data_IF_618147838640
#
_entry.id   IF_618147838640
#
_cell.length_a   1.000
_cell.length_b   1.000
_cell.length_c   1.000
_cell.angle_alpha   90.00
_cell.angle_beta   90.00
_cell.angle_gamma   90.00
#
_symmetry.space_group_name_H-M   'P 1'
#
loop_
_entity.id
_entity.type
_entity.pdbx_description
1 polymer ?
#
# COMPACT_ATOMS: atom_id res chain seq x y z
N UNK A 1 -15.55 -35.58 24.62
CA UNK A 1 -14.51 -35.58 24.15
C UNK A 1 -14.46 -34.96 23.11
N UNK A 2 -14.21 -33.81 22.39
CA UNK A 2 -14.45 -33.32 21.00
C UNK A 2 -13.11 -33.10 20.32
N UNK A 3 -12.66 -34.35 19.99
CA UNK A 3 -11.95 -34.00 18.98
C UNK A 3 -11.88 -32.96 17.69
N UNK A 4 -11.25 -32.05 17.67
CA UNK A 4 -11.13 -31.15 16.81
C UNK A 4 -10.27 -31.07 15.86
N UNK A 5 -10.39 -31.88 14.24
CA UNK A 5 -9.62 -32.53 13.34
C UNK A 5 -8.91 -30.85 12.53
N UNK A 6 -7.75 -30.81 13.05
CA UNK A 6 -6.84 -30.00 12.39
C UNK A 6 -6.61 -30.22 11.16
N UNK A 7 -7.24 -29.31 10.21
CA UNK A 7 -7.15 -29.59 8.89
C UNK A 7 -5.73 -29.35 8.30
N UNK A 8 -5.29 -29.85 8.76
CA UNK A 8 -3.72 -29.86 7.68
C UNK A 8 -4.20 -29.65 5.93
N UNK A 9 -3.71 -28.89 5.13
CA UNK A 9 -3.61 -28.94 4.24
C UNK A 9 -2.42 -29.50 3.55
N UNK A 10 -2.71 -31.11 2.96
CA UNK A 10 -1.73 -31.98 2.67
C UNK A 10 -1.44 -31.17 1.47
N UNK A 11 0.22 -30.83 1.25
CA UNK A 11 1.03 -30.72 0.07
C UNK A 11 0.73 -32.12 -0.78
N UNK A 12 -0.20 -32.05 -1.87
CA UNK A 12 -0.09 -33.02 -2.88
C UNK A 12 1.58 -33.34 -3.45
N UNK A 13 1.91 -34.25 -3.17
CA UNK A 13 3.21 -35.00 -3.70
C UNK A 13 2.47 -35.82 -5.00
N UNK A 14 3.25 -35.29 -5.65
CA UNK A 14 3.41 -35.72 -6.67
C UNK A 14 4.48 -36.67 -7.35
N UNK A 15 4.41 -37.17 -7.97
CA UNK A 15 5.61 -38.04 -8.77
C UNK A 15 6.73 -37.81 -9.26
N UNK A 16 6.65 -36.50 -9.62
CA UNK A 16 7.51 -35.51 -9.66
C UNK A 16 8.87 -34.88 -8.45
N UNK A 17 8.05 -34.96 -7.41
CA UNK A 17 9.07 -34.48 -6.23
C UNK A 17 9.96 -35.55 -6.39
N UNK A 18 9.62 -37.04 -6.55
CA UNK A 18 11.29 -38.10 -6.80
C UNK A 18 11.75 -37.64 -8.11
N UNK A 19 11.23 -37.18 -8.65
CA UNK A 19 12.67 -36.50 -10.31
C UNK A 19 13.05 -35.66 -9.91
N UNK A 20 12.44 -34.16 -9.24
CA UNK A 20 12.62 -32.81 -9.12
C UNK A 20 12.56 -32.61 -7.38
N UNK A 21 13.55 -33.25 -6.27
CA UNK A 21 13.09 -32.90 -5.26
C UNK A 21 12.81 -31.55 -4.03
N UNK A 22 13.24 -30.37 -5.00
CA UNK A 22 13.09 -29.00 -4.75
C UNK A 22 11.92 -28.53 -5.60
N UNK A 23 10.62 -28.99 -5.99
CA UNK A 23 9.57 -28.87 -6.39
C UNK A 23 8.38 -28.80 -5.27
N UNK A 24 8.80 -28.99 -3.99
CA UNK A 24 7.98 -28.84 -2.74
C UNK A 24 8.40 -27.26 -2.62
N UNK A 25 9.57 -26.74 -2.49
CA UNK A 25 10.10 -26.05 -2.14
C UNK A 25 10.13 -24.76 -3.04
N UNK A 26 9.87 -25.01 -3.78
CA UNK A 26 9.57 -24.15 -5.22
C UNK A 26 7.99 -23.72 -4.96
N UNK A 27 7.31 -24.74 -5.03
CA UNK A 27 5.56 -24.37 -4.66
C UNK A 27 5.73 -23.55 -3.84
N UNK A 28 5.90 -23.81 -2.79
CA UNK A 28 5.97 -22.70 -1.09
C UNK A 28 6.62 -21.40 -1.47
N UNK A 29 7.40 -21.36 -2.31
CA UNK A 29 8.11 -20.13 -2.23
C UNK A 29 7.14 -19.07 -3.20
N UNK A 30 6.59 -19.78 -4.22
CA UNK A 30 5.43 -19.12 -5.00
C UNK A 30 4.27 -18.85 -4.31
N UNK A 31 3.75 -19.71 -3.38
CA UNK A 31 3.15 -19.13 -2.64
C UNK A 31 2.47 -18.12 -2.04
N UNK A 32 4.07 -18.48 -0.93
CA UNK A 32 4.60 -17.44 -0.28
C UNK A 32 4.57 -16.15 -1.23
N UNK A 33 5.29 -16.01 -1.97
CA UNK A 33 5.42 -14.51 -2.76
C UNK A 33 4.02 -13.81 -3.47
N UNK A 34 3.11 -15.21 -3.70
CA UNK A 34 1.80 -14.59 -3.85
C UNK A 34 0.91 -13.92 -2.93
N UNK A 35 1.31 -14.91 -1.62
CA UNK A 35 0.45 -14.33 -0.33
C UNK A 35 1.10 -12.76 -0.16
N UNK A 36 2.24 -12.84 0.09
CA UNK A 36 2.68 -11.40 -0.06
C UNK A 36 1.84 -10.14 -0.74
N UNK A 37 2.19 -10.68 -2.23
CA UNK A 37 1.76 -9.70 -3.03
C UNK A 37 0.26 -9.28 -2.70
N UNK A 38 -0.92 -10.10 -2.68
CA UNK A 38 -1.98 -10.32 -1.77
C UNK A 38 -2.30 -9.76 -0.16
N UNK A 39 -1.18 -9.73 0.14
CA UNK A 39 -0.87 -9.46 1.67
C UNK A 39 -0.82 -7.72 1.75
N UNK A 40 0.25 -6.98 0.63
CA UNK A 40 0.28 -5.58 0.54
C UNK A 40 -0.51 -4.81 -0.08
N UNK A 41 -1.83 -5.54 -1.26
CA UNK A 41 -2.54 -5.13 -2.19
C UNK A 41 -3.55 -4.74 -0.96
N UNK A 42 -4.05 -5.74 0.13
CA UNK A 42 -4.99 -5.48 1.12
C UNK A 42 -4.22 -4.34 2.00
N UNK A 43 -3.06 -4.73 2.67
CA UNK A 43 -2.57 -3.55 3.73
C UNK A 43 -2.64 -2.00 2.51
N UNK A 44 -2.44 -2.07 1.63
CA UNK A 44 -3.05 -0.64 1.06
C UNK A 44 -4.30 -0.38 0.74
N UNK A 45 -5.21 -1.02 0.28
CA UNK A 45 -6.29 -0.95 0.38
C UNK A 45 -7.04 -0.51 1.75
N UNK A 46 -6.18 -1.36 2.88
CA UNK A 46 -6.51 -0.57 4.14
C UNK A 46 -6.34 0.80 4.86
N UNK A 47 -5.10 1.09 4.03
CA UNK A 47 -4.79 2.43 4.54
C UNK A 47 -5.63 3.20 4.13
N UNK A 48 -6.38 3.00 2.85
CA UNK A 48 -7.43 4.42 2.86
C UNK A 48 -8.40 5.04 3.83
N UNK A 49 -8.55 3.65 4.39
CA UNK A 49 -9.90 3.80 5.51
C UNK A 49 -8.92 4.64 6.46
N UNK A 50 -7.82 4.44 6.99
CA UNK A 50 -6.86 4.83 7.80
C UNK A 50 -6.90 6.42 7.60
N UNK A 51 -5.87 6.66 6.33
CA UNK A 51 -6.09 8.02 5.66
C UNK A 51 -7.39 9.10 6.04
N UNK A 52 -8.25 8.45 5.50
CA UNK A 52 -9.68 9.16 5.44
C UNK A 52 -9.77 9.55 6.59
N UNK A 53 -10.26 8.50 8.08
CA UNK A 53 -10.60 8.67 9.08
C UNK A 53 -9.58 9.92 10.16
N UNK A 54 -8.09 9.85 9.46
CA UNK A 54 -7.44 10.56 9.87
C UNK A 54 -7.53 12.42 9.52
N UNK A 55 -8.08 12.25 8.63
CA UNK A 55 -8.39 13.53 8.01
C UNK A 55 -9.45 13.95 8.45
N UNK A 56 -10.32 12.90 8.93
CA UNK A 56 -12.20 13.57 9.67
C UNK A 56 -11.49 13.74 11.03
N UNK A 57 -10.44 13.22 11.43
CA UNK A 57 -10.22 13.54 12.92
C UNK A 57 -9.33 15.12 12.73
N UNK A 58 -8.40 15.04 11.83
CA UNK A 58 -7.94 16.49 11.55
C UNK A 58 -9.05 17.72 11.46
N UNK A 59 -9.60 17.78 11.06
CA UNK A 59 -10.88 18.42 10.42
C UNK A 59 -11.70 18.63 11.81
N UNK A 60 -12.12 17.80 12.37
CA UNK A 60 -12.65 17.92 13.95
C UNK A 60 -11.76 18.65 14.08
N UNK A 61 -10.61 18.21 14.87
CA UNK A 61 -9.65 19.11 15.72
C UNK A 61 -9.56 20.36 15.19
N UNK A 62 -9.41 20.56 13.91
CA UNK A 62 -9.24 22.78 13.53
C UNK A 62 -10.62 23.11 13.65
N UNK A 63 -11.87 22.00 13.37
CA UNK A 63 -13.47 22.78 13.90
C UNK A 63 -13.27 22.96 14.92
N UNK A 64 -12.92 22.48 15.72
CA UNK A 64 -13.13 22.74 17.22
C UNK A 64 -12.18 23.93 17.87
N UNK A 65 -10.61 23.94 17.36
CA UNK A 65 -9.79 25.27 17.12
C UNK A 65 -10.38 26.55 17.19
N UNK A 66 -11.55 26.55 16.13
CA UNK A 66 -11.93 27.70 15.39
C UNK A 66 -13.41 28.10 16.79
N UNK A 67 -14.07 27.39 16.74
CA UNK A 67 -14.89 27.62 17.57
C UNK A 67 -14.66 28.15 18.63
N UNK A 68 -13.42 27.53 19.39
CA UNK A 68 -12.74 28.19 20.78
C UNK A 68 -12.69 29.19 20.79
N UNK A 69 -12.40 30.55 19.33
CA UNK A 69 -12.19 31.46 18.90
C UNK A 69 -13.59 32.33 18.47
N UNK A 70 -14.69 31.75 18.74
CA UNK A 70 -16.04 32.27 19.01
C UNK A 70 -16.31 32.14 16.78
N UNK A 71 -15.86 30.97 16.22
CA UNK A 71 -15.98 31.20 14.82
C UNK A 71 -16.16 29.64 14.13
N UNK A 72 -17.76 29.68 14.04
CA UNK A 72 -18.09 28.34 13.97
C UNK A 72 -18.23 27.97 12.50
N UNK A 73 -18.78 28.24 11.37
CA UNK A 73 -18.94 28.39 9.96
C UNK A 73 -17.38 28.44 9.09
N UNK A 74 -16.65 27.74 9.37
CA UNK A 74 -15.67 27.14 8.15
C UNK A 74 -16.06 26.49 6.71
N UNK A 75 -15.37 26.67 5.56
CA UNK A 75 -15.62 26.52 4.80
C UNK A 75 -14.57 25.05 4.50
N UNK A 76 -15.38 24.21 3.66
CA UNK A 76 -14.72 22.86 3.22
C UNK A 76 -14.23 23.29 1.57
N UNK A 77 -12.95 22.21 1.60
CA UNK A 77 -12.75 22.37 0.01
C UNK A 77 -12.62 20.87 -0.24
N UNK A 78 -12.74 20.23 -1.41
CA UNK A 78 -13.06 18.88 -1.92
C UNK A 78 -11.81 18.76 -2.91
N UNK A 79 -10.85 17.42 -2.30
CA UNK A 79 -9.61 17.24 -2.94
C UNK A 79 -9.61 16.03 -3.99
N UNK A 80 -9.56 15.95 -5.15
CA UNK A 80 -9.08 14.48 -5.54
C UNK A 80 -7.89 14.64 -5.27
N UNK A 81 -7.69 13.08 -4.86
CA UNK A 81 -6.19 12.26 -4.96
C UNK A 81 -6.27 11.39 -5.58
N UNK A 82 -7.24 10.85 -6.71
CA UNK A 82 -7.67 9.56 -7.82
C UNK A 82 -9.02 10.35 -8.16
N UNK A 83 -9.45 9.27 -9.25
CA UNK A 83 -10.61 9.68 -9.56
C UNK A 83 -11.33 9.27 -9.05
N UNK A 84 -11.54 8.19 -7.87
CA UNK A 84 -12.18 7.25 -7.26
C UNK A 84 -12.16 7.98 -5.92
N UNK A 85 -11.17 8.93 -5.70
CA UNK A 85 -10.73 8.85 -3.98
C UNK A 85 -10.68 10.56 -3.42
N UNK A 86 -11.65 10.88 -3.23
CA UNK A 86 -12.35 12.27 -3.20
C UNK A 86 -11.89 12.52 -1.50
N UNK A 87 -11.45 13.72 -1.21
CA UNK A 87 -11.26 13.75 0.40
C UNK A 87 -12.01 15.38 1.12
N UNK A 88 -12.66 15.82 1.70
CA UNK A 88 -13.35 16.76 1.94
C UNK A 88 -12.32 17.62 3.15
N UNK A 89 -12.23 18.96 3.14
CA UNK A 89 -11.10 19.27 4.17
C UNK A 89 -11.63 20.85 4.27
N UNK A 90 -10.86 21.61 5.51
CA UNK A 90 -11.46 22.85 6.21
C UNK A 90 -10.54 23.55 5.38
N UNK A 91 -10.45 25.26 4.92
CA UNK A 91 -10.26 25.80 4.46
C UNK A 91 -8.64 26.41 5.33
N UNK A 92 -8.57 26.37 5.98
CA UNK A 92 -7.39 26.87 7.24
C UNK A 92 -6.46 25.90 6.83
N UNK A 93 -6.56 24.39 6.60
CA UNK A 93 -5.93 22.78 6.67
C UNK A 93 -5.86 22.38 4.90
N UNK A 94 -6.38 23.65 4.38
CA UNK A 94 -6.61 23.23 2.81
C UNK A 94 -5.04 23.27 2.49
N UNK A 95 -4.61 21.69 1.86
CA UNK A 95 -3.91 21.30 0.46
C UNK A 95 -2.64 22.00 0.46
N UNK A 96 -2.80 23.44 -0.06
CA UNK A 96 -1.69 24.19 -0.33
C UNK A 96 -0.61 23.90 0.46
N UNK A 97 -0.38 23.40 1.75
CA UNK A 97 0.60 23.52 2.95
C UNK A 97 0.63 21.56 3.15
N UNK A 98 -0.30 20.57 3.18
CA UNK A 98 0.12 19.30 3.60
C UNK A 98 0.19 19.02 2.13
N UNK A 99 -0.16 19.74 1.08
CA UNK A 99 -0.26 18.74 -0.32
C UNK A 99 0.41 19.33 -1.30
N UNK A 100 1.03 20.70 -0.93
CA UNK A 100 2.03 21.74 -2.08
C UNK A 100 2.80 21.19 -3.15
N UNK A 101 3.08 20.16 -3.41
CA UNK A 101 3.17 19.33 -4.70
C UNK A 101 2.81 18.02 -4.42
N UNK A 102 1.57 18.03 -4.81
CA UNK A 102 1.30 16.90 -5.78
C UNK A 102 2.20 16.36 -6.57
N UNK A 103 3.24 15.32 -5.78
CA UNK A 103 4.42 14.58 -6.64
C UNK A 103 3.55 13.82 -7.18
N UNK A 104 4.32 13.31 -8.39
CA UNK A 104 3.86 12.58 -9.03
C UNK A 104 3.78 11.28 -8.51
N UNK A 105 5.05 10.84 -7.12
CA UNK A 105 5.33 9.83 -6.64
C UNK A 105 3.66 9.98 -5.52
N UNK A 106 3.79 10.79 -4.88
CA UNK A 106 2.07 10.68 -4.21
C UNK A 106 0.94 10.59 -4.94
N UNK A 107 0.65 10.84 -6.27
CA UNK A 107 0.13 10.60 -6.95
C UNK A 107 -0.73 9.08 -6.84
N UNK A 108 0.88 8.85 -7.63
CA UNK A 108 1.48 7.39 -8.13
C UNK A 108 0.91 6.00 -7.04
N UNK A 109 1.36 6.76 -5.65
CA UNK A 109 0.94 5.93 -4.50
C UNK A 109 -0.53 6.13 -4.27
N UNK A 110 -1.55 7.46 -4.11
CA UNK A 110 -2.76 7.51 -4.07
C UNK A 110 -4.00 6.49 -5.19
N UNK A 111 -2.86 6.29 -6.41
CA UNK A 111 -3.88 5.34 -7.30
C UNK A 111 -3.68 3.53 -6.99
N UNK A 112 -2.61 3.62 -6.39
CA UNK A 112 -2.32 2.01 -6.04
C UNK A 112 -3.38 1.69 -4.78
N UNK A 113 -3.33 2.84 -3.89
CA UNK A 113 -4.31 2.73 -2.94
C UNK A 113 -6.16 2.70 -3.27
N UNK A 114 -5.94 3.63 -3.99
CA UNK A 114 -7.62 3.55 -4.74
C UNK A 114 -7.40 2.12 -5.13
N UNK A 115 -6.89 1.91 -6.28
CA UNK A 115 -7.44 0.47 -6.73
C UNK A 115 -7.40 -0.53 -6.50
N UNK A 116 -6.14 -0.78 -5.39
CA UNK A 116 -6.05 -1.89 -3.96
C UNK A 116 -7.64 -1.77 -3.49
N UNK A 117 -7.96 -0.73 -2.92
CA UNK A 117 -8.99 -0.31 -2.29
C UNK A 117 -10.86 -0.77 -3.47
N UNK A 118 -10.84 -0.41 -4.50
CA UNK A 118 -11.54 -0.12 -5.50
C UNK A 118 -11.66 -2.34 -5.99
N UNK A 119 -10.94 -3.06 -5.46
CA UNK A 119 -10.16 -4.37 -6.28
C UNK A 119 -11.10 -5.26 -4.68
N UNK A 120 -10.12 -4.79 -3.77
CA UNK A 120 -11.26 -5.65 -2.67
C UNK A 120 -12.60 -5.28 -2.25
N UNK A 121 -13.09 -4.46 -3.30
CA UNK A 121 -14.64 -3.81 -3.06
C UNK A 121 -15.75 -5.22 -4.09
N UNK A 122 -14.70 -5.40 -4.84
CA UNK A 122 -15.10 -6.04 -6.06
C UNK A 122 -15.21 -5.48 -7.07
N UNK A 123 -15.20 -3.69 -6.83
CA UNK A 123 -16.02 -2.71 -7.99
C UNK A 123 -14.97 -3.07 -9.33
N UNK A 124 -13.76 -3.50 -9.14
CA UNK A 124 -13.16 -3.41 -10.56
C UNK A 124 -12.22 -4.72 -10.71
N UNK A 125 -11.92 -5.44 -11.85
CA UNK A 125 -10.89 -6.54 -12.33
C UNK A 125 -9.59 -6.37 -11.94
N UNK A 126 -8.71 -7.33 -11.69
CA UNK A 126 -7.23 -7.47 -11.31
C UNK A 126 -6.62 -6.77 -12.56
N UNK A 127 -7.44 -6.80 -13.37
CA UNK A 127 -6.40 -6.02 -15.05
C UNK A 127 -6.10 -4.39 -14.41
N UNK A 128 -6.26 -3.75 -13.71
CA UNK A 128 -6.45 -2.52 -13.42
C UNK A 128 -5.11 -2.34 -12.64
N UNK A 129 -5.26 -3.35 -11.62
CA UNK A 129 -3.98 -3.49 -10.63
C UNK A 129 -2.48 -3.79 -11.36
N UNK A 130 -2.55 -4.68 -12.60
CA UNK A 130 -1.39 -5.29 -13.44
C UNK A 130 -0.73 -3.67 -13.77
N UNK A 131 -1.67 -2.72 -14.68
CA UNK A 131 -1.26 -1.81 -15.04
C UNK A 131 -0.13 -1.28 -14.48
N UNK A 132 -0.33 -1.20 -12.75
CA UNK A 132 0.40 -0.52 -11.63
C UNK A 132 1.48 -0.87 -10.99
N UNK A 133 1.67 -2.25 -10.90
CA UNK A 133 2.29 -2.91 -9.99
C UNK A 133 3.26 -4.25 -10.84
N UNK A 134 3.21 -4.18 -12.53
CA UNK A 134 3.29 -5.06 -13.07
C UNK A 134 3.37 -6.66 -12.77
N UNK A 135 2.16 -6.95 -12.42
CA UNK A 135 1.73 -8.48 -12.10
C UNK A 135 1.47 -8.84 -13.70
N UNK A 136 2.13 -10.24 -13.35
CA UNK A 136 1.80 -11.25 -14.30
C UNK A 136 0.84 -11.76 -15.20
N UNK A 137 0.19 -12.03 -16.14
CA UNK A 137 -0.91 -12.33 -16.88
C UNK A 137 -1.29 -13.63 -16.14
N UNK A 138 -0.65 -14.71 -15.51
CA UNK A 138 -1.43 -15.58 -14.77
C UNK A 138 -1.67 -15.43 -13.61
N UNK A 139 -0.80 -14.31 -12.37
CA UNK A 139 -1.43 -14.16 -11.37
C UNK A 139 -2.53 -13.43 -11.31
N UNK A 140 -3.96 -14.03 -10.77
CA UNK A 140 -5.31 -13.31 -10.80
C UNK A 140 -5.47 -12.98 -9.31
N UNK A 141 -6.25 -12.06 -8.83
CA UNK A 141 -6.48 -11.44 -7.37
C UNK A 141 -7.99 -12.08 -7.28
N UNK A 142 -8.82 -13.00 -6.72
CA UNK A 142 -10.27 -13.27 -6.46
C UNK A 142 -10.31 -12.20 -5.21
N UNK A 143 -11.47 -11.73 -4.53
CA UNK A 143 -12.24 -11.48 -3.67
C UNK A 143 -13.11 -12.54 -2.74
N UNK A 144 -12.70 -12.59 -2.18
CA UNK A 144 -13.37 -13.81 -0.79
C UNK A 144 -14.16 -12.91 -0.33
N UNK A 145 -15.86 -13.06 -0.68
CA UNK A 145 -16.48 -12.51 0.01
C UNK A 145 -17.10 -13.11 1.37
N UNK A 146 -17.10 -12.34 2.62
CA UNK A 146 -17.14 -12.94 3.51
C UNK A 146 -17.07 -12.11 4.92
N UNK A 147 -16.81 -10.75 5.06
CA UNK A 147 -17.05 -9.99 5.83
C UNK A 147 -17.31 -8.67 5.36
N UNK A 148 -18.30 -8.17 6.63
CA UNK A 148 -18.79 -6.42 6.78
C UNK A 148 -18.37 -5.59 6.44
N UNK A 149 -17.55 -5.84 5.90
CA UNK A 149 -16.09 -4.72 5.19
C UNK A 149 -16.08 -4.23 3.78
N UNK A 150 -16.54 -5.09 3.15
CA UNK A 150 -15.85 -5.98 1.84
C UNK A 150 -14.79 -7.17 1.57
N UNK A 151 -14.72 -7.98 0.95
CA UNK A 151 -14.13 -8.96 0.61
C UNK A 151 -12.27 -8.72 1.12
N UNK A 152 -11.99 -10.38 1.25
CA UNK A 152 -10.45 -10.20 1.50
C UNK A 152 -9.70 -10.30 -0.11
N UNK A 153 -8.92 -9.73 -0.50
CA UNK A 153 -8.07 -10.02 -1.25
C UNK A 153 -7.33 -11.26 -0.75
N UNK A 154 -7.28 -12.74 -2.24
CA UNK A 154 -6.69 -13.75 -2.16
C UNK A 154 -6.19 -13.92 -3.58
N UNK A 155 -4.75 -14.20 -3.27
CA UNK A 155 -4.25 -14.77 -4.73
C UNK A 155 -4.88 -15.90 -4.75
N UNK A 156 -5.31 -15.84 -6.15
CA UNK A 156 -6.02 -17.01 -6.85
C UNK A 156 -5.44 -17.44 -7.80
N UNK A 157 -4.35 -18.38 -7.64
CA UNK A 157 -3.79 -19.53 -8.76
C UNK A 157 -2.86 -20.31 -8.90
N UNK A 158 -2.76 -21.12 -7.31
CA UNK A 158 -2.15 -22.32 -7.06
C UNK A 158 -3.37 -23.39 -7.93
N UNK A 159 -3.72 -23.84 -7.18
CA UNK A 159 -4.27 -25.00 -8.33
C UNK A 159 -5.01 -24.81 -9.57
N UNK A 160 -5.33 -23.46 -10.20
CA UNK A 160 -5.25 -23.78 -11.61
C UNK A 160 -4.15 -23.31 -12.15
N UNK A 161 -3.35 -23.43 -12.02
CA UNK A 161 -1.99 -22.87 -12.88
C UNK A 161 -0.64 -24.38 -11.72
N UNK A 162 -1.36 -24.98 -11.27
CA UNK A 162 -0.62 -26.47 -11.00
C UNK A 162 -2.27 -27.53 -11.26
N UNK A 163 -2.94 -27.25 -11.19
CA UNK A 163 -3.79 -28.64 -11.83
C UNK A 163 -3.90 -28.51 -13.54
N UNK A 164 -3.58 -27.40 -13.94
CA UNK A 164 -3.91 -27.39 -15.25
C UNK A 164 -2.31 -27.51 -15.77
N UNK A 165 -1.49 -28.70 -14.98
CA UNK A 165 -0.37 -28.79 -15.72
C UNK A 165 0.24 -30.01 -15.01
N UNK A 166 0.20 -31.20 -15.55
CA UNK A 166 0.29 -32.77 -15.18
C UNK A 166 1.67 -33.20 -15.97
N UNK A 167 3.06 -32.96 -15.56
CA UNK A 167 4.08 -33.32 -16.78
C UNK A 167 5.30 -32.59 -16.61
N UNK A 168 6.74 -32.78 -16.97
CA UNK A 168 7.83 -32.08 -17.58
C UNK A 168 8.16 -30.61 -17.38
N UNK A 169 6.73 -30.23 -17.42
CA UNK A 169 7.09 -28.74 -17.14
C UNK A 169 6.82 -27.61 -16.03
N UNK A 170 6.54 -28.50 -14.92
CA UNK A 170 6.27 -28.47 -13.97
C UNK A 170 7.04 -27.62 -13.13
N UNK A 171 8.48 -28.19 -13.50
CA UNK A 171 9.21 -27.06 -12.53
C UNK A 171 10.14 -25.70 -12.93
N UNK A 172 9.78 -25.30 -14.48
CA UNK A 172 10.35 -24.89 -15.56
C UNK A 172 9.49 -23.45 -15.11
N UNK A 173 7.83 -24.19 -15.02
CA UNK A 173 6.98 -22.97 -14.65
C UNK A 173 7.06 -22.10 -13.03
N UNK A 174 7.55 -23.11 -12.09
CA UNK A 174 7.40 -22.51 -11.02
C UNK A 174 8.71 -21.55 -11.01
N UNK A 175 9.72 -21.90 -11.43
CA UNK A 175 10.55 -21.20 -11.66
C UNK A 175 11.01 -19.67 -12.27
N UNK A 176 9.80 -19.78 -13.34
CA UNK A 176 9.52 -18.72 -13.86
C UNK A 176 8.56 -17.81 -12.91
N UNK A 177 7.33 -18.56 -12.11
CA UNK A 177 6.90 -17.52 -11.26
C UNK A 177 7.37 -17.18 -10.49
N UNK A 178 8.39 -17.73 -10.01
CA UNK A 178 9.30 -17.04 -8.42
C UNK A 178 10.23 -15.80 -9.13
N UNK A 179 10.54 -16.00 -10.49
CA UNK A 179 11.16 -14.12 -11.33
C UNK A 179 9.99 -13.68 -11.52
N UNK A 180 9.11 -13.71 -11.80
CA UNK A 180 7.87 -13.30 -12.45
C UNK A 180 7.33 -12.64 -11.07
N UNK A 181 7.13 -12.88 -10.10
CA UNK A 181 6.74 -12.17 -8.83
C UNK A 181 7.79 -11.35 -8.14
N UNK A 182 8.98 -11.28 -8.65
CA UNK A 182 9.63 -10.32 -7.72
C UNK A 182 9.74 -9.00 -7.93
N UNK A 183 9.18 -8.34 -9.43
CA UNK A 183 8.77 -7.08 -9.38
C UNK A 183 7.42 -7.03 -9.09
N UNK A 184 6.53 -6.85 -9.08
CA UNK A 184 5.19 -6.64 -8.07
C UNK A 184 5.69 -7.51 -6.82
N UNK A 185 5.98 -8.28 -6.39
CA UNK A 185 6.51 -7.98 -4.73
C UNK A 185 7.43 -6.76 -4.38
N UNK A 186 8.22 -6.20 -5.10
CA UNK A 186 9.16 -4.88 -4.54
C UNK A 186 7.68 -3.15 -4.65
N UNK A 187 7.27 -3.65 -6.17
CA UNK A 187 6.26 -2.34 -6.18
C UNK A 187 5.23 -2.64 -5.66
N UNK A 188 4.49 -3.29 -4.96
CA UNK A 188 3.75 -3.58 -3.75
C UNK A 188 3.94 -3.10 -2.53
N UNK A 189 5.31 -3.49 -1.72
CA UNK A 189 6.21 -3.45 -0.96
C UNK A 189 6.54 -1.67 -0.75
N UNK A 190 7.20 -1.55 -1.89
CA UNK A 190 7.29 0.26 -2.08
C UNK A 190 5.93 0.53 -1.85
N UNK A 191 4.64 0.52 -2.40
CA UNK A 191 3.56 1.45 -2.44
C UNK A 191 3.10 1.02 -1.01
N UNK A 192 3.22 -0.25 -0.10
CA UNK A 192 2.79 -0.40 1.55
C UNK A 192 3.80 0.82 2.40
N UNK A 193 5.34 0.91 1.86
CA UNK A 193 5.93 1.66 3.08
C UNK A 193 5.66 2.99 2.73
N UNK A 194 5.61 3.59 1.24
CA UNK A 194 5.67 4.79 1.22
C UNK A 194 4.24 5.55 1.34
N UNK A 195 3.36 4.26 1.60
CA UNK A 195 1.95 5.04 2.09
C UNK A 195 1.98 4.92 3.44
N UNK A 196 2.34 4.38 4.23
CA UNK A 196 2.60 4.02 5.87
C UNK A 196 3.41 5.45 6.17
N UNK A 197 4.39 5.83 5.40
CA UNK A 197 5.03 7.04 6.07
C UNK A 197 4.74 8.67 5.53
N UNK A 198 3.61 8.57 4.64
CA UNK A 198 2.78 9.67 4.60
C UNK A 198 1.86 9.17 5.33
N UNK A 199 0.97 8.60 5.83
CA UNK A 199 0.58 8.01 6.71
C UNK A 199 0.72 8.52 8.41
N UNK A 200 2.36 8.35 8.58
CA UNK A 200 2.73 8.81 9.67
C UNK A 200 3.06 10.35 9.84
N UNK A 201 3.52 10.78 8.65
CA UNK A 201 3.38 12.43 8.58
C UNK A 201 1.75 12.77 8.49
N UNK A 202 0.85 12.53 8.19
CA UNK A 202 -0.66 13.13 8.81
C UNK A 202 -0.84 13.02 10.27
N UNK A 203 -0.48 11.57 10.43
CA UNK A 203 -0.75 11.44 11.83
C UNK A 203 -0.17 12.75 12.88
N UNK A 204 1.37 12.60 12.52
CA UNK A 204 1.96 14.02 13.10
C UNK A 204 1.44 15.34 13.05
N UNK A 205 0.80 15.37 11.84
CA UNK A 205 -0.01 16.60 11.55
C UNK A 205 -1.55 16.76 12.54
N UNK A 206 -1.60 16.02 12.52
CA UNK A 206 -3.03 15.85 13.24
C UNK A 206 -2.71 16.06 14.79
N UNK A 207 -1.69 15.30 15.25
CA UNK A 207 -1.05 15.86 16.75
C UNK A 207 -0.80 16.71 17.01
N UNK A 208 -0.28 17.59 16.05
CA UNK A 208 0.15 19.59 16.58
C UNK A 208 -0.76 20.02 16.26
N UNK A 209 -1.87 19.45 15.30
CA UNK A 209 -3.55 20.47 15.11
C UNK A 209 -3.90 20.43 16.37
N UNK A 210 -4.28 19.39 17.28
CA UNK A 210 -4.80 19.21 18.27
C UNK A 210 -3.84 19.47 19.22
N UNK A 211 -3.03 20.22 19.84
CA UNK A 211 -2.21 21.08 20.17
C UNK A 211 -2.15 22.18 20.08
N UNK A 212 -2.96 22.77 18.99
CA UNK A 212 -3.24 24.56 18.44
C UNK A 212 -4.25 24.38 19.55
N UNK A 213 -5.28 23.15 19.16
CA UNK A 213 -6.92 23.43 19.81
C UNK A 213 -6.26 24.09 21.28
N UNK A 214 -5.84 23.13 22.12
CA UNK A 214 -5.51 23.21 23.30
C UNK A 214 -4.84 24.22 23.71
N UNK A 215 -3.93 24.94 22.84
CA UNK A 215 -3.30 26.34 22.99
C UNK A 215 -4.89 27.57 22.66
N UNK A 216 -5.28 27.46 21.78
CA UNK A 216 -6.58 27.90 21.40
C UNK A 216 -7.55 28.46 22.62
N UNK A 217 -7.74 27.41 23.56
CA UNK A 217 -8.52 27.46 24.68
C UNK A 217 -8.08 28.46 25.96
N UNK A 218 -6.79 28.60 25.65
CA UNK A 218 -5.97 29.27 26.53
C UNK A 218 -5.65 30.99 26.30
N UNK A 219 -5.34 31.14 24.44
CA UNK A 219 -5.09 32.09 24.07
C UNK A 219 -6.56 32.97 23.35
N UNK A 220 -6.58 33.99 23.89
CA UNK A 220 -7.28 35.14 23.07
C UNK A 220 -7.09 35.19 21.50
N UNK A 221 -6.77 34.29 20.71
CA UNK A 221 -6.09 34.42 19.35
C UNK A 221 -7.27 34.91 18.69
N UNK A 222 -7.09 35.87 17.36
CA UNK A 222 -8.20 36.40 16.24
C UNK A 222 -7.75 35.15 15.18
N UNK A 223 -8.89 35.36 14.20
CA UNK A 223 -9.12 34.01 13.04
C UNK A 223 -7.88 34.28 12.28
N UNK A 224 -7.06 35.20 12.23
CA UNK A 224 -6.01 35.46 11.28
C UNK A 224 -4.18 34.26 12.22
N UNK A 225 -4.68 34.98 13.52
CA UNK A 225 -3.30 34.26 14.11
C UNK A 225 -3.67 32.83 14.47
N UNK A 226 -4.75 32.11 14.84
CA UNK A 226 -4.78 30.72 14.60
C UNK A 226 -4.52 30.34 12.97
N UNK A 227 -5.52 30.76 12.05
CA UNK A 227 -4.62 30.22 10.79
C UNK A 227 -3.01 30.54 10.47
N UNK A 228 -2.14 31.44 11.23
CA UNK A 228 -0.94 31.46 10.92
C UNK A 228 0.03 30.13 11.61
N UNK A 229 -0.49 30.27 12.98
CA UNK A 229 -0.17 29.49 14.06
C UNK A 229 -0.29 27.35 13.41
N UNK A 230 -1.62 27.62 12.94
CA UNK A 230 -1.91 25.89 12.41
C UNK A 230 -0.90 25.69 11.02
N UNK A 231 -0.58 26.95 10.20
CA UNK A 231 0.25 26.84 8.60
C UNK A 231 1.49 26.77 9.44
N UNK A 232 2.32 27.62 9.94
CA UNK A 232 3.40 27.41 10.60
C UNK A 232 3.91 26.12 11.18
N UNK A 233 2.75 25.30 12.30
CA UNK A 233 2.69 24.45 13.11
C UNK A 233 3.07 23.19 12.15
N UNK A 234 1.90 22.86 11.03
CA UNK A 234 1.80 21.79 9.75
C UNK A 234 3.63 22.23 8.95
N UNK A 235 3.88 22.87 8.60
CA UNK A 235 5.24 23.60 7.97
C UNK A 235 6.75 23.00 8.94
N UNK A 236 6.55 23.56 10.00
CA UNK A 236 7.28 22.75 10.77
C UNK A 236 7.41 21.24 11.15
N UNK A 237 6.35 20.85 11.32
CA UNK A 237 6.09 19.32 11.74
C UNK A 237 6.53 18.41 10.32
N UNK A 238 5.91 19.24 8.92
CA UNK A 238 6.56 18.06 7.53
C UNK A 238 8.34 18.17 7.81
N UNK A 239 9.01 19.40 7.96
CA UNK A 239 10.28 19.67 7.97
C UNK A 239 11.00 18.72 8.85
N UNK A 240 10.55 18.89 10.44
CA UNK A 240 10.97 17.98 11.13
C UNK A 240 11.06 16.39 10.87
N UNK A 241 9.84 16.53 10.01
CA UNK A 241 9.52 14.65 10.11
C UNK A 241 10.38 14.17 8.29
N UNK A 242 10.61 15.02 7.76
CA UNK A 242 10.85 14.99 6.58
C UNK A 242 13.05 14.75 7.26
N UNK A 243 13.39 15.53 7.91
CA UNK A 243 14.74 15.00 8.54
C UNK A 243 14.66 14.07 9.64
N UNK A 244 13.90 13.77 10.13
CA UNK A 244 13.63 12.59 11.17
C UNK A 244 13.13 11.18 10.53
N UNK A 245 12.73 11.19 9.48
CA UNK A 245 12.42 9.65 9.33
C UNK A 245 12.78 9.87 7.65
N UNK A 246 13.47 9.18 7.11
CA UNK A 246 13.97 8.68 5.44
C UNK A 246 12.77 8.28 5.08
N UNK A 247 12.92 8.92 3.37
CA UNK A 247 11.35 8.64 3.00
C UNK A 247 11.96 6.99 2.13
N UNK A 248 10.90 6.34 2.00
CA UNK A 248 10.93 4.74 1.72
C UNK A 248 11.43 5.29 0.33
N UNK A 249 12.39 4.01 -0.68
CA UNK A 249 12.70 4.04 -1.87
C UNK A 249 12.96 2.63 -2.01
N UNK A 250 12.65 2.45 -3.74
CA UNK A 250 12.40 1.02 -4.30
C UNK A 250 13.67 0.08 -3.58
N UNK A 251 14.69 1.01 -3.37
CA UNK A 251 16.38 0.37 -3.14
C UNK A 251 16.17 -0.05 -1.77
N UNK A 252 15.87 0.69 -0.65
CA UNK A 252 15.24 0.44 1.16
C UNK A 252 14.54 -0.50 0.87
N UNK A 253 13.22 -0.43 0.00
CA UNK A 253 12.45 -1.90 0.11
C UNK A 253 13.53 -3.32 -0.51
N UNK A 254 14.02 -3.16 -1.39
CA UNK A 254 14.60 -4.22 -2.19
C UNK A 254 14.95 -4.60 -0.79
N UNK A 255 15.87 -4.13 0.07
CA UNK A 255 17.16 -4.49 1.13
C UNK A 255 16.11 -4.74 1.97
N UNK A 256 15.02 -4.19 2.69
CA UNK A 256 14.03 -4.45 3.56
C UNK A 256 13.00 -5.98 3.54
N UNK A 257 12.96 -6.18 1.85
CA UNK A 257 12.36 -7.84 1.44
C UNK A 257 13.65 -8.64 1.30
N UNK A 258 14.70 -8.40 1.09
CA UNK A 258 15.99 -9.29 1.41
C UNK A 258 16.71 -9.48 2.93
N UNK A 259 15.97 -8.64 3.92
CA UNK A 259 16.17 -8.48 5.05
C UNK A 259 14.88 -9.77 5.65
N UNK A 260 14.05 -9.73 5.44
CA UNK A 260 13.08 -10.56 5.79
C UNK A 260 13.05 -11.66 4.87
N UNK A 261 13.51 -12.14 4.13
CA UNK A 261 13.72 -13.41 3.41
C UNK A 261 14.66 -14.22 4.47
N UNK A 262 15.46 -13.79 4.56
CA UNK A 262 17.01 -14.12 5.54
C UNK A 262 16.44 -14.17 6.65
N UNK A 263 15.86 -13.51 7.61
CA UNK A 263 14.77 -13.53 9.05
C UNK A 263 13.80 -14.80 8.77
N UNK A 264 13.44 -15.02 8.49
CA UNK A 264 11.91 -16.10 8.18
C UNK A 264 12.83 -17.48 7.47
N UNK A 265 14.56 -17.44 6.73
CA UNK A 265 14.71 -18.40 6.49
C UNK A 265 14.07 -18.78 4.84
N UNK A 266 13.33 -18.17 4.14
CA UNK A 266 12.63 -18.42 3.19
C UNK A 266 13.69 -18.91 1.94
N UNK A 267 13.24 -19.99 1.36
CA UNK A 267 13.37 -20.72 0.50
C UNK A 267 14.27 -19.49 -0.92
N UNK A 268 14.75 -18.80 -1.73
CA UNK A 268 15.34 -18.16 -2.00
C UNK A 268 16.34 -18.60 -3.62
N UNK A 269 16.56 -19.85 -3.39
CA UNK A 269 17.78 -20.08 -4.44
C UNK A 269 17.34 -20.11 -5.92
N UNK A 270 16.23 -19.66 -6.07
CA UNK A 270 15.54 -19.11 -7.42
C UNK A 270 15.42 -17.86 -7.80
N UNK A 271 15.41 -17.13 -6.31
CA UNK A 271 14.88 -15.81 -7.17
C UNK A 271 15.98 -15.16 -7.32
N UNK A 272 15.73 -13.88 -8.46
CA UNK A 272 16.55 -13.18 -9.40
C UNK A 272 17.83 -12.92 -8.79
N UNK A 273 18.67 -13.09 -8.95
CA UNK A 273 20.16 -12.88 -9.16
C UNK A 273 19.84 -11.12 -8.30
N UNK A 274 20.98 -10.68 -7.70
CA UNK A 274 21.13 -9.13 -7.12
C UNK A 274 21.12 -8.07 -7.80
N UNK A 275 21.72 -8.40 -9.07
CA UNK A 275 22.29 -7.30 -10.40
C UNK A 275 20.79 -7.18 -10.97
N UNK A 276 19.96 -8.47 -11.08
CA UNK A 276 18.99 -8.64 -12.15
C UNK A 276 17.53 -8.19 -11.28
N UNK A 277 17.41 -8.28 -9.59
CA UNK A 277 16.61 -7.03 -8.66
C UNK A 277 16.77 -5.86 -8.95
N UNK A 278 18.45 -5.16 -9.25
CA UNK A 278 18.62 -3.79 -9.40
C UNK A 278 18.35 -2.99 -10.58
N UNK A 279 18.11 -3.87 -11.55
CA UNK A 279 18.02 -4.01 -13.05
C UNK A 279 16.22 -3.65 -12.69
N UNK A 280 15.45 -4.60 -12.37
CA UNK A 280 14.13 -4.25 -11.59
C UNK A 280 13.94 -3.13 -11.07
N UNK A 281 14.46 -3.19 -9.98
CA UNK A 281 14.60 -1.45 -9.35
C UNK A 281 14.60 -0.03 -9.98
N UNK A 282 15.67 -0.18 -11.13
CA UNK A 282 15.71 0.93 -11.81
C UNK A 282 14.36 1.15 -12.67
N UNK A 283 13.61 -0.06 -13.74
CA UNK A 283 12.96 -0.01 -14.78
C UNK A 283 11.43 0.49 -13.78
N UNK A 284 11.39 0.00 -12.72
CA UNK A 284 9.96 0.72 -11.89
C UNK A 284 10.31 1.57 -11.91
N UNK A 285 11.46 3.09 -11.41
CA UNK A 285 11.81 3.92 -10.98
C UNK A 285 11.67 4.81 -12.17
N UNK A 286 12.21 4.10 -13.11
CA UNK A 286 11.92 4.72 -15.14
C UNK A 286 10.07 4.80 -14.98
N UNK A 287 9.33 3.56 -15.12
CA UNK A 287 8.01 3.73 -15.06
C UNK A 287 7.36 4.20 -14.28
N UNK A 288 7.11 4.57 -13.13
CA UNK A 288 6.83 5.87 -12.08
C UNK A 288 6.75 7.22 -12.47
N UNK A 289 7.99 7.81 -13.36
CA UNK A 289 8.52 8.64 -14.15
C UNK A 289 7.36 8.87 -15.26
N UNK A 290 7.68 7.58 -16.03
CA UNK A 290 6.82 7.89 -17.47
C UNK A 290 5.16 7.39 -17.83
N UNK A 291 4.62 6.70 -16.64
CA UNK A 291 3.25 6.50 -16.53
C UNK A 291 2.44 7.48 -16.50
N UNK A 292 1.73 7.52 -17.45
CA UNK A 292 0.52 8.52 -17.71
C UNK A 292 -0.90 7.39 -16.83
N UNK A 293 -0.89 8.19 -15.31
CA UNK A 293 -2.06 7.85 -14.27
C UNK A 293 -3.11 8.08 -15.00
N UNK A 294 -3.61 9.02 -15.78
CA UNK A 294 -4.71 9.79 -16.16
C UNK A 294 -5.53 8.30 -17.54
N UNK A 295 -4.42 7.74 -17.83
CA UNK A 295 -4.61 6.48 -18.92
C UNK A 295 -5.23 5.26 -18.31
N UNK A 296 -5.01 5.31 -16.95
CA UNK A 296 -5.48 3.89 -15.93
C UNK A 296 -6.75 4.54 -15.99
N UNK A 297 -7.52 3.84 -16.50
CA UNK A 297 -9.12 3.79 -16.24
C UNK A 297 -9.48 2.30 -15.78
N UNK A 298 -10.43 2.50 -14.76
CA UNK A 298 -11.00 1.02 -14.28
C UNK A 298 -12.65 1.26 -13.86
#
# INVERSE_FOLDING_TARGET
MTNSTETETQTQYTWQDNLFPDNPKRRKRVEQLMSECADYTNTLADSKLKIDKTLELMNKYTKEAYSLIGIDTISYKEIELDKAWYVKMLQPISIFTIFTLSTKALNFVAKKVAVSYLLKQGKIGPAALVKLVGLPNWLKFGTAVGSAIGGAIVSVSIDAMIDAIVGDDERDKLQTAIKDLAKPRIELRYGVLKTDYYYQMLMAITNEINRIKRKAAKKKWTEEELGEEIQEAITDTIETFKETTPEPTRESTLENLNAKDKLLNNWINEDPSQNKLEEIVKELNEHENNIDLKAISY
#
